data_IF_618412354311
#
_entry.id   IF_618412354311
#
_cell.length_a   1.000
_cell.length_b   1.000
_cell.length_c   1.000
_cell.angle_alpha   90.00
_cell.angle_beta   90.00
_cell.angle_gamma   90.00
#
_symmetry.space_group_name_H-M   'P 1'
#
loop_
_entity.id
_entity.type
_entity.pdbx_description
1 polymer ?
#
# COMPACT_ATOMS: atom_id res chain seq x y z
N UNK A 1 -0.42 29.54 -23.60
CA UNK A 1 -0.25 28.51 -22.83
C UNK A 1 0.91 27.38 -22.72
N UNK A 2 1.01 26.33 -22.32
CA UNK A 2 2.16 25.83 -22.08
C UNK A 2 2.06 24.69 -22.46
N UNK A 3 3.12 24.25 -23.30
CA UNK A 3 2.95 22.74 -24.10
C UNK A 3 3.10 21.80 -23.66
N UNK A 4 2.82 20.64 -23.31
CA UNK A 4 3.22 20.19 -22.81
C UNK A 4 3.97 18.88 -22.94
N UNK A 5 5.07 18.82 -22.98
CA UNK A 5 6.60 17.75 -22.80
C UNK A 5 6.13 16.37 -22.21
N UNK A 6 6.57 15.40 -22.73
CA UNK A 6 6.14 14.53 -22.80
C UNK A 6 7.72 13.87 -22.70
N UNK A 7 8.01 12.52 -21.59
CA UNK A 7 9.41 11.96 -21.44
C UNK A 7 9.03 10.97 -22.77
N UNK A 8 10.93 11.52 -22.84
CA UNK A 8 11.56 10.47 -24.17
C UNK A 8 11.81 9.30 -23.61
N UNK A 9 12.12 7.96 -24.69
CA UNK A 9 12.56 6.91 -24.39
C UNK A 9 13.98 7.32 -23.52
N UNK A 10 15.14 8.11 -24.16
CA UNK A 10 16.29 8.32 -23.60
C UNK A 10 16.52 9.18 -22.19
N UNK A 11 15.75 9.19 -22.22
CA UNK A 11 15.79 10.85 -20.98
C UNK A 11 15.58 9.92 -19.46
N UNK A 12 17.01 9.45 -18.69
CA UNK A 12 16.91 8.95 -17.89
C UNK A 12 16.53 9.65 -16.69
N UNK A 13 15.42 9.64 -16.22
CA UNK A 13 14.48 10.60 -15.25
C UNK A 13 15.86 9.95 -14.14
N UNK A 14 16.67 11.21 -13.46
CA UNK A 14 17.13 11.27 -12.13
C UNK A 14 16.85 11.41 -11.50
N UNK A 15 15.73 10.11 -10.94
CA UNK A 15 14.84 10.18 -9.96
C UNK A 15 15.02 10.17 -8.70
N UNK A 16 14.96 11.23 -7.93
CA UNK A 16 14.82 11.77 -6.30
C UNK A 16 13.29 10.51 -6.22
N UNK A 17 13.16 10.80 -4.75
CA UNK A 17 11.94 9.97 -4.16
C UNK A 17 11.78 10.29 -2.63
N UNK A 18 10.54 10.48 -2.28
CA UNK A 18 10.71 10.26 -0.87
C UNK A 18 10.00 8.64 -0.46
N UNK A 19 10.51 8.07 0.26
CA UNK A 19 11.15 6.99 0.67
C UNK A 19 9.75 7.09 1.74
N UNK A 20 8.93 6.71 1.87
CA UNK A 20 7.39 6.09 2.91
C UNK A 20 7.28 4.61 3.26
N UNK A 21 7.84 4.43 4.43
CA UNK A 21 7.06 2.92 5.11
C UNK A 21 6.41 2.70 4.99
N UNK A 22 6.16 1.21 4.13
CA UNK A 22 4.42 0.88 4.32
C UNK A 22 3.93 0.24 5.37
N UNK A 23 4.86 0.47 6.29
CA UNK A 23 4.41 -0.19 7.51
C UNK A 23 3.52 0.75 8.29
N UNK A 24 3.59 2.10 7.84
CA UNK A 24 2.40 3.26 8.35
C UNK A 24 1.11 3.21 7.72
N UNK A 25 1.02 2.37 6.83
CA UNK A 25 -0.52 2.21 6.48
C UNK A 25 -0.71 0.37 6.48
N UNK A 26 0.03 0.16 7.27
CA UNK A 26 -0.37 -1.60 7.44
C UNK A 26 -0.50 -1.22 9.59
N UNK A 27 0.06 -1.22 10.38
CA UNK A 27 -0.02 -1.07 11.30
C UNK A 27 -0.79 -0.37 12.11
N UNK A 28 -1.55 -0.92 13.01
CA UNK A 28 -2.47 -0.36 13.15
C UNK A 28 -2.19 0.90 14.27
N UNK A 29 -1.20 1.10 14.69
CA UNK A 29 -0.79 2.68 15.58
C UNK A 29 -0.66 3.49 15.06
N UNK A 30 -0.31 3.04 13.72
CA UNK A 30 0.18 4.14 12.55
C UNK A 30 -0.95 4.60 11.52
N UNK A 31 -1.84 3.65 11.29
CA UNK A 31 -2.55 3.39 9.60
C UNK A 31 -3.85 4.30 10.65
N UNK A 32 -4.75 4.76 11.66
CA UNK A 32 -5.90 4.88 11.65
C UNK A 32 -5.55 6.07 12.24
N UNK A 33 -4.01 6.41 12.81
CA UNK A 33 -3.90 7.49 13.70
C UNK A 33 -3.22 8.59 12.68
N UNK A 34 -2.72 8.28 11.84
CA UNK A 34 -1.57 9.30 10.67
C UNK A 34 -2.77 9.32 9.68
N UNK A 35 -2.64 10.91 9.10
CA UNK A 35 -3.73 11.40 8.08
C UNK A 35 -1.84 10.89 6.84
N UNK A 36 -2.97 10.74 5.73
CA UNK A 36 -1.56 10.67 4.26
C UNK A 36 -0.53 11.99 4.39
N UNK A 37 -0.93 13.28 4.81
CA UNK A 37 0.30 14.10 4.82
C UNK A 37 1.04 13.83 5.90
N UNK A 38 1.13 13.51 7.01
CA UNK A 38 1.71 13.09 8.29
C UNK A 38 2.69 11.73 7.37
N UNK A 39 2.24 11.21 6.87
CA UNK A 39 3.05 9.93 6.41
C UNK A 39 3.77 10.26 5.59
N UNK A 40 3.95 11.37 4.44
CA UNK A 40 4.58 12.17 3.61
C UNK A 40 5.28 12.89 4.16
N UNK A 41 4.77 13.63 5.35
CA UNK A 41 6.27 14.02 6.29
C UNK A 41 7.07 13.38 6.77
N UNK A 42 6.65 12.05 7.35
CA UNK A 42 7.63 10.92 7.54
C UNK A 42 8.87 11.08 6.79
N UNK A 43 8.23 10.85 5.65
CA UNK A 43 9.02 10.06 4.43
C UNK A 43 10.05 11.50 4.34
N UNK A 44 9.46 12.50 4.10
CA UNK A 44 10.15 13.49 3.70
C UNK A 44 11.39 13.75 5.00
N UNK A 45 10.91 13.77 6.26
CA UNK A 45 11.87 13.46 7.28
C UNK A 45 12.64 12.58 7.46
N UNK A 46 12.38 11.71 6.63
CA UNK A 46 13.53 10.13 6.34
C UNK A 46 14.66 10.49 5.24
N UNK A 47 14.26 11.23 4.03
CA UNK A 47 15.68 12.15 3.46
C UNK A 47 16.05 12.86 3.63
N UNK A 48 15.45 13.86 4.35
CA UNK A 48 16.31 14.72 5.48
C UNK A 48 17.12 14.05 6.57
N UNK A 49 17.17 12.95 6.95
CA UNK A 49 17.57 11.95 8.17
C UNK A 49 19.11 11.77 7.37
N UNK A 50 18.86 11.60 6.02
CA UNK A 50 19.72 11.05 5.02
C UNK A 50 20.91 11.80 4.90
N UNK A 51 20.25 13.51 4.83
CA UNK A 51 21.59 14.61 4.68
C UNK A 51 22.25 15.25 6.34
N UNK A 52 21.13 14.98 6.94
CA UNK A 52 21.87 15.15 8.14
C UNK A 52 22.98 14.21 8.58
N UNK A 53 22.74 13.09 8.51
CA UNK A 53 23.94 12.08 8.53
C UNK A 53 24.88 12.55 7.79
N UNK A 54 24.97 12.75 6.09
CA UNK A 54 26.30 13.34 5.50
C UNK A 54 26.98 14.49 6.16
N UNK A 55 26.26 15.56 6.49
CA UNK A 55 26.57 16.19 7.52
C UNK A 55 27.05 16.12 8.71
N UNK A 56 26.64 14.80 9.20
CA UNK A 56 27.41 14.88 10.50
C UNK A 56 26.73 15.43 11.61
N UNK A 57 25.25 15.76 11.31
CA UNK A 57 24.86 16.66 12.29
C UNK A 57 24.06 15.42 13.64
N UNK A 58 24.67 15.32 14.53
CA UNK A 58 24.42 14.40 15.38
C UNK A 58 24.47 14.85 17.03
N UNK A 59 24.30 14.71 17.78
CA UNK A 59 24.55 14.70 19.53
C UNK A 59 25.34 14.13 19.98
N UNK A 60 25.63 14.43 20.93
CA UNK A 60 27.22 13.71 21.81
C UNK A 60 26.72 12.06 22.21
N UNK A 61 25.37 11.62 21.70
CA UNK A 61 25.06 10.46 22.06
C UNK A 61 25.03 9.78 20.46
N UNK A 62 25.37 10.54 19.71
CA UNK A 62 25.31 9.80 18.24
C UNK A 62 23.87 9.79 18.08
N UNK A 63 22.96 10.63 18.24
CA UNK A 63 21.68 10.81 18.02
C UNK A 63 21.32 11.88 16.85
N UNK A 64 20.90 11.54 15.45
CA UNK A 64 20.99 12.45 14.21
C UNK A 64 19.72 13.28 14.76
N UNK A 65 19.99 14.31 14.68
CA UNK A 65 19.05 15.36 14.60
C UNK A 65 18.49 16.21 13.33
N UNK A 66 17.45 16.74 13.24
CA UNK A 66 17.39 17.56 11.97
C UNK A 66 17.13 19.25 12.95
N UNK A 67 17.64 20.19 11.61
CA UNK A 67 17.38 21.95 12.15
C UNK A 67 16.03 22.11 10.99
N UNK A 68 14.69 22.45 11.45
CA UNK A 68 14.00 22.93 10.35
C UNK A 68 12.85 23.10 10.83
N UNK A 69 12.57 24.49 10.25
CA UNK A 69 11.31 25.43 10.45
C UNK A 69 10.18 24.61 10.15
N UNK A 70 8.96 25.26 10.25
CA UNK A 70 7.75 24.65 9.78
C UNK A 70 7.33 25.33 8.68
N UNK A 71 8.20 26.89 8.51
CA UNK A 71 7.82 27.28 6.81
C UNK A 71 8.41 26.33 5.76
N UNK A 72 9.75 25.55 6.12
CA UNK A 72 10.26 25.13 5.19
C UNK A 72 9.55 23.77 4.60
N UNK A 73 8.93 23.26 5.64
CA UNK A 73 7.76 22.33 5.49
C UNK A 73 6.78 22.60 4.39
N UNK A 74 5.81 23.71 4.82
CA UNK A 74 5.01 24.58 3.93
C UNK A 74 5.60 24.52 2.48
N UNK A 75 7.00 25.20 2.42
CA UNK A 75 7.44 25.08 1.10
C UNK A 75 7.64 24.09 0.26
N UNK A 76 8.25 23.08 0.88
CA UNK A 76 9.01 21.84 -0.02
C UNK A 76 7.37 20.65 -0.52
N UNK A 77 6.26 20.66 0.53
CA UNK A 77 5.52 19.73 0.69
C UNK A 77 4.06 20.67 0.47
N UNK A 78 4.01 21.80 -0.06
CA UNK A 78 3.21 22.51 -0.75
C UNK A 78 1.73 22.52 0.49
N UNK A 79 2.26 22.78 1.95
CA UNK A 79 1.30 22.08 2.31
C UNK A 79 0.77 23.47 3.48
N UNK A 80 -0.77 24.07 4.17
CA UNK A 80 -1.16 25.03 4.83
C UNK A 80 -0.19 24.84 6.17
N UNK A 81 -0.15 25.94 6.99
CA UNK A 81 0.42 26.14 8.45
C UNK A 81 -0.14 24.78 8.80
N UNK A 82 -1.80 25.04 9.51
CA UNK A 82 -2.36 24.36 10.05
C UNK A 82 -2.44 22.77 9.53
N UNK A 83 -2.08 22.74 8.32
CA UNK A 83 -1.90 20.65 7.59
C UNK A 83 -0.43 20.32 8.22
N UNK A 84 0.33 21.45 8.40
CA UNK A 84 1.64 21.40 8.75
C UNK A 84 1.70 20.88 10.40
N UNK A 85 1.30 21.83 11.45
CA UNK A 85 1.27 21.60 12.18
C UNK A 85 0.53 20.86 12.76
N UNK A 86 -1.14 20.29 12.49
CA UNK A 86 -1.29 18.97 12.92
C UNK A 86 -0.80 17.74 11.99
N UNK A 87 0.11 18.11 11.30
CA UNK A 87 1.08 16.70 10.69
C UNK A 87 2.12 16.09 11.65
N UNK A 88 2.71 17.47 12.19
CA UNK A 88 3.46 17.23 13.23
C UNK A 88 3.12 16.77 14.71
N UNK A 89 1.79 17.46 15.16
CA UNK A 89 1.36 16.95 16.24
C UNK A 89 1.06 15.25 16.50
N UNK A 90 0.36 14.89 15.44
CA UNK A 90 0.13 13.35 15.00
C UNK A 90 1.46 12.40 15.02
N UNK A 91 2.63 13.06 14.01
CA UNK A 91 3.80 12.25 14.11
C UNK A 91 4.41 12.28 15.87
N UNK A 92 4.36 12.69 16.42
CA UNK A 92 4.73 13.57 18.05
C UNK A 92 3.40 12.55 19.07
N UNK A 93 2.41 12.50 18.69
CA UNK A 93 1.97 11.66 19.51
C UNK A 93 1.98 10.03 19.20
N UNK A 94 2.31 9.58 18.12
CA UNK A 94 2.99 8.21 17.84
C UNK A 94 4.18 7.82 18.20
N UNK A 95 4.92 8.95 18.78
CA UNK A 95 6.33 8.80 19.48
C UNK A 95 7.14 8.47 18.04
N UNK A 96 6.61 9.15 16.45
CA UNK A 96 7.96 8.99 15.60
C UNK A 96 8.61 9.80 15.38
N UNK A 97 8.56 11.21 16.18
CA UNK A 97 9.25 12.19 16.04
C UNK A 97 9.30 13.03 17.44
N UNK A 98 10.60 13.49 17.74
CA UNK A 98 10.50 13.99 19.13
C UNK A 98 11.20 15.85 19.19
N UNK A 99 10.75 16.63 19.37
CA UNK A 99 11.04 17.89 19.01
C UNK A 99 11.70 18.76 20.30
N UNK A 100 13.38 19.01 20.14
CA UNK A 100 13.84 19.41 21.43
C UNK A 100 13.80 20.86 21.20
N UNK A 101 13.41 21.85 22.07
CA UNK A 101 14.23 22.99 22.15
C UNK A 101 15.22 23.27 22.56
N UNK A 102 15.99 24.52 21.55
CA UNK A 102 17.46 24.79 21.84
C UNK A 102 17.54 26.16 22.81
N UNK A 103 16.43 27.36 22.64
CA UNK A 103 16.75 28.69 23.21
C UNK A 103 15.40 29.41 22.68
N UNK A 104 15.82 30.51 23.10
CA UNK A 104 14.78 31.83 22.24
C UNK A 104 15.65 32.19 20.77
N UNK A 105 14.84 32.14 19.65
CA UNK A 105 15.30 32.64 18.19
C UNK A 105 16.17 31.25 18.05
N UNK A 106 16.70 29.93 18.38
CA UNK A 106 17.13 29.27 17.80
C UNK A 106 15.74 27.88 17.16
N UNK A 107 15.83 27.51 16.08
CA UNK A 107 15.08 26.27 15.67
C UNK A 107 15.24 25.38 16.39
N UNK A 108 13.67 24.39 16.26
CA UNK A 108 13.79 23.10 17.19
C UNK A 108 14.81 22.45 16.35
N UNK A 109 15.35 21.80 17.46
CA UNK A 109 15.81 20.18 16.74
C UNK A 109 14.63 19.36 16.76
N UNK A 110 14.77 18.43 15.69
CA UNK A 110 13.57 17.32 15.46
C UNK A 110 14.45 15.98 15.46
N UNK A 111 14.10 15.14 16.34
CA UNK A 111 15.13 13.59 16.41
C UNK A 111 13.77 12.60 15.57
N UNK A 112 14.40 11.93 15.05
CA UNK A 112 13.43 10.92 13.86
C UNK A 112 13.19 9.58 14.64
N UNK A 113 12.40 8.83 14.86
CA UNK A 113 12.69 7.86 15.69
C UNK A 113 12.13 6.62 14.83
N UNK A 114 12.84 5.53 14.56
CA UNK A 114 12.50 4.15 13.88
C UNK A 114 11.47 3.88 14.49
N UNK A 115 10.31 3.09 13.28
CA UNK A 115 9.20 2.47 13.08
C UNK A 115 9.51 1.67 14.22
N UNK A 116 7.81 1.38 14.99
CA UNK A 116 7.55 -0.08 15.78
C UNK A 116 7.04 -1.13 14.39
N UNK A 117 7.85 -2.39 14.52
CA UNK A 117 7.16 -3.51 13.36
C UNK A 117 6.08 -3.97 14.18
N UNK A 118 4.95 -4.09 13.52
CA UNK A 118 4.14 -5.00 14.39
C UNK A 118 4.67 -7.00 13.64
N UNK A 119 4.83 -7.28 14.72
CA UNK A 119 5.01 -9.14 14.73
C UNK A 119 3.78 -9.15 14.10
N UNK A 120 3.35 -8.99 13.09
CA UNK A 120 2.42 -9.54 12.29
C UNK A 120 2.92 -11.08 12.06
N UNK A 121 2.81 -12.06 13.10
CA UNK A 121 2.55 -13.40 12.46
C UNK A 121 1.53 -13.37 11.06
N UNK A 122 2.09 -13.22 9.99
CA UNK A 122 1.64 -13.58 8.30
C UNK A 122 0.90 -15.06 9.32
N UNK A 123 -0.41 -15.51 9.96
CA UNK A 123 -1.17 -16.21 9.66
C UNK A 123 -1.47 -16.51 8.31
N UNK A 124 -0.65 -16.99 7.65
CA UNK A 124 -1.52 -17.22 6.32
C UNK A 124 -2.46 -18.28 6.25
N UNK A 125 -3.87 -17.64 6.80
CA UNK A 125 -5.00 -17.61 6.68
C UNK A 125 -5.14 -18.33 5.58
N UNK A 126 -4.50 -18.89 4.46
CA UNK A 126 -5.18 -19.47 3.21
C UNK A 126 -6.06 -19.43 3.72
N UNK A 127 -7.71 -19.28 3.49
CA UNK A 127 -8.60 -19.73 3.54
C UNK A 127 -9.08 -20.76 2.34
N UNK A 128 -8.72 -22.11 2.60
CA UNK A 128 -8.63 -23.59 2.44
C UNK A 128 -10.23 -22.91 1.88
N UNK A 129 -10.85 -22.57 0.82
CA UNK A 129 -11.48 -22.66 0.02
C UNK A 129 -11.93 -24.84 0.16
N UNK A 130 -13.06 -25.10 1.62
CA UNK A 130 -13.36 -26.04 1.39
C UNK A 130 -12.46 -27.36 0.61
N UNK A 131 -11.40 -28.02 0.58
CA UNK A 131 -11.18 -29.44 -0.14
C UNK A 131 -12.14 -30.03 0.94
N UNK A 132 -13.47 -30.27 0.68
CA UNK A 132 -14.20 -31.11 0.36
C UNK A 132 -13.91 -32.64 0.58
N UNK A 133 -12.93 -33.48 0.82
CA UNK A 133 -12.64 -34.78 1.05
C UNK A 133 -14.23 -35.31 0.40
N UNK A 134 -14.50 -34.96 -1.16
CA UNK A 134 -15.20 -35.70 -2.20
C UNK A 134 -14.70 -37.03 -2.66
N UNK A 135 -15.40 -38.16 -1.20
CA UNK A 135 -15.48 -39.36 -2.09
C UNK A 135 -16.09 -38.51 -3.25
N UNK A 136 -15.63 -39.39 -4.64
CA UNK A 136 -16.54 -39.48 -6.44
C UNK A 136 -18.22 -39.28 -6.00
N UNK A 137 -18.51 -38.26 -6.05
CA UNK A 137 -19.78 -38.11 -6.14
C UNK A 137 -19.72 -37.54 -7.77
N UNK A 138 -19.87 -38.72 -8.49
CA UNK A 138 -20.93 -38.98 -10.25
C UNK A 138 -21.81 -37.56 -9.32
N UNK A 139 -21.71 -36.39 -10.10
CA UNK A 139 -23.21 -35.65 -9.70
C UNK A 139 -23.78 -35.48 -10.78
N UNK A 140 -24.52 -36.42 -11.48
CA UNK A 140 -25.33 -36.04 -12.43
C UNK A 140 -25.79 -35.02 -11.88
N UNK A 141 -25.78 -33.73 -12.86
CA UNK A 141 -26.49 -32.08 -12.82
C UNK A 141 -27.35 -32.60 -13.65
N UNK A 142 -28.87 -33.25 -13.21
CA UNK A 142 -29.73 -32.81 -13.32
C UNK A 142 -30.57 -32.17 -12.53
N UNK A 143 -30.58 -31.05 -12.70
CA UNK A 143 -31.29 -29.90 -12.01
C UNK A 143 -31.05 -28.63 -11.81
N UNK A 144 -31.20 -27.46 -12.76
CA UNK A 144 -31.13 -26.33 -12.78
C UNK A 144 -32.45 -25.83 -12.10
N UNK A 145 -32.59 -25.12 -11.60
CA UNK A 145 -33.01 -24.19 -10.28
C UNK A 145 -34.84 -23.96 -11.08
N UNK A 146 -36.11 -24.73 -10.80
CA UNK A 146 -37.10 -24.22 -11.34
C UNK A 146 -37.48 -22.86 -11.22
N UNK A 147 -37.79 -22.27 -12.43
CA UNK A 147 -38.00 -21.14 -13.17
C UNK A 147 -39.61 -20.79 -12.87
N UNK A 148 -40.19 -20.32 -11.40
CA UNK A 148 -41.51 -19.86 -11.50
C UNK A 148 -42.18 -19.17 -12.18
N UNK A 149 -42.94 -20.01 -13.21
CA UNK A 149 -44.00 -19.54 -13.73
C UNK A 149 -44.98 -20.66 -13.99
N UNK A 150 -45.89 -21.04 -13.54
CA UNK A 150 -47.03 -21.41 -13.73
C UNK A 150 -47.47 -21.15 -15.18
N UNK A 151 -47.19 -21.98 -15.91
CA UNK A 151 -48.70 -22.37 -17.37
C UNK A 151 -48.22 -24.06 -17.67
N UNK A 152 -48.45 -24.92 -17.80
CA UNK A 152 -48.48 -26.00 -18.69
C UNK A 152 -48.65 -26.17 -19.99
N UNK A 153 -48.23 -27.15 -20.54
CA UNK A 153 -48.85 -27.81 -21.87
C UNK A 153 -47.96 -27.35 -23.53
N UNK A 154 -47.00 -28.51 -23.20
CA UNK A 154 -46.51 -28.83 -24.86
C UNK A 154 -46.14 -30.37 -24.93
N UNK A 155 -45.97 -31.23 -25.10
CA UNK A 155 -45.52 -32.32 -25.40
C UNK A 155 -44.76 -32.71 -26.54
N UNK A 156 -43.55 -33.87 -26.46
CA UNK A 156 -42.81 -34.56 -27.29
C UNK A 156 -42.05 -33.42 -28.52
N UNK A 157 -40.63 -34.19 -28.56
CA UNK A 157 -40.09 -35.10 -29.39
C UNK A 157 -38.59 -34.81 -29.69
N UNK A 158 -37.68 -35.51 -29.36
CA UNK A 158 -36.26 -36.38 -29.54
C UNK A 158 -35.92 -35.73 -30.98
N UNK A 159 -35.16 -34.87 -31.11
CA UNK A 159 -34.30 -35.11 -32.19
C UNK A 159 -32.56 -34.13 -32.34
N UNK A 160 -31.42 -35.66 -32.37
CA UNK A 160 -30.11 -34.99 -32.31
C UNK A 160 -29.57 -34.05 -33.14
N UNK A 161 -29.25 -33.09 -32.32
CA UNK A 161 -27.65 -32.81 -33.34
C UNK A 161 -26.46 -31.90 -32.18
N UNK A 162 -25.08 -33.06 -32.43
CA UNK A 162 -24.30 -32.87 -31.81
C UNK A 162 -23.57 -31.89 -32.82
N UNK A 163 -22.80 -30.83 -31.67
CA UNK A 163 -21.70 -30.21 -32.54
C UNK A 163 -21.16 -28.96 -31.77
N UNK A 164 -20.85 -29.26 -30.62
CA UNK A 164 -20.05 -28.17 -29.81
C UNK A 164 -18.64 -28.60 -30.12
N UNK A 165 -18.19 -27.43 -30.78
CA UNK A 165 -17.53 -26.74 -31.12
C UNK A 165 -16.07 -26.82 -30.01
N UNK A 166 -15.47 -28.06 -29.71
CA UNK A 166 -14.40 -27.83 -28.58
C UNK A 166 -13.35 -26.52 -28.08
N UNK A 167 -13.52 -25.24 -28.05
CA UNK A 167 -12.76 -24.54 -27.87
C UNK A 167 -11.48 -25.24 -26.79
N UNK A 168 -10.57 -25.52 -27.19
CA UNK A 168 -9.32 -25.93 -26.29
C UNK A 168 -9.32 -24.38 -24.96
N UNK A 169 -9.72 -24.89 -23.82
CA UNK A 169 -9.36 -24.05 -22.71
C UNK A 169 -7.44 -24.13 -23.08
N UNK A 170 -6.65 -22.93 -22.55
CA UNK A 170 -5.57 -23.16 -22.31
C UNK A 170 -4.94 -23.31 -21.01
N UNK A 171 -4.73 -24.91 -21.27
CA UNK A 171 -3.99 -25.37 -20.06
C UNK A 171 -2.68 -24.70 -19.22
N UNK A 172 -2.82 -23.99 -18.35
CA UNK A 172 -1.21 -22.96 -18.09
C UNK A 172 -0.70 -24.29 -16.71
N UNK A 173 0.65 -24.32 -16.95
CA UNK A 173 1.40 -25.14 -15.95
C UNK A 173 1.22 -24.40 -14.54
N UNK A 174 0.34 -25.17 -13.49
CA UNK A 174 0.95 -24.25 -12.13
C UNK A 174 2.28 -23.28 -11.82
N UNK A 175 2.88 -23.39 -12.85
CA UNK A 175 4.56 -22.89 -12.53
C UNK A 175 4.13 -21.15 -13.75
N UNK A 176 3.40 -21.64 -14.55
CA UNK A 176 3.02 -20.16 -15.07
C UNK A 176 2.23 -19.32 -14.17
N UNK A 177 1.28 -19.97 -13.42
CA UNK A 177 0.63 -19.24 -12.64
C UNK A 177 1.37 -18.86 -11.46
N UNK A 178 2.22 -19.55 -11.15
CA UNK A 178 3.36 -18.82 -10.01
C UNK A 178 4.20 -17.57 -10.45
N UNK A 179 4.29 -18.10 -11.90
CA UNK A 179 5.30 -16.60 -12.41
C UNK A 179 4.07 -14.82 -12.44
N UNK A 180 3.14 -15.31 -12.77
CA UNK A 180 2.09 -14.38 -12.66
C UNK A 180 1.90 -13.54 -11.44
N UNK A 181 2.29 -13.94 -9.96
CA UNK A 181 1.99 -13.49 -8.84
C UNK A 181 3.21 -12.70 -9.28
N UNK A 182 3.59 -11.00 -9.74
CA UNK A 182 4.66 -10.24 -9.60
C UNK A 182 4.51 -9.55 -8.41
N UNK A 183 5.52 -10.10 -7.38
CA UNK A 183 5.28 -9.97 -5.84
C UNK A 183 4.27 -10.27 -4.77
N UNK A 184 5.34 -11.15 -4.38
CA UNK A 184 4.62 -10.86 -2.32
C UNK A 184 6.02 -10.65 -1.92
#
# INVERSE_FOLDING_TARGET
MQDFNFYKVNETLNHKYYQIPQELFVNSLYKNTLNSDSKLLYGFLLDRLSLSIKNNWHDENGNVYLIFTRKEVQDKLNLSDKTVTKAFKQLSDVKLIYEKKQGFSKPKLIYVAKIQHQNIEISHNRKNYDYINGDSTITESENLRAINTNNNYTYKNNKANKNSMRYSGRDYSPEFLNSLYANV
#
